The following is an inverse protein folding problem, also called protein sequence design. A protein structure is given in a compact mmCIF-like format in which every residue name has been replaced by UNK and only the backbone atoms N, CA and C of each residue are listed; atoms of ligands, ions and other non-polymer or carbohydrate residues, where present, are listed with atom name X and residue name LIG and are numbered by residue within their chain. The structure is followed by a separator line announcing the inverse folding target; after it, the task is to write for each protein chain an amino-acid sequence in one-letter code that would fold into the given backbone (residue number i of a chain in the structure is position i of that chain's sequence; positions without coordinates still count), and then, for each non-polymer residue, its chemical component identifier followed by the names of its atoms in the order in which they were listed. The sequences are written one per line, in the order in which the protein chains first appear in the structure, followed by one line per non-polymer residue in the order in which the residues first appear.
data_IF_761326329199
#
_entry.id   IF_761326329199
#
_cell.length_a   1.000
_cell.length_b   1.000
_cell.length_c   1.000
_cell.angle_alpha   90.00
_cell.angle_beta   90.00
_cell.angle_gamma   90.00
#
_symmetry.space_group_name_H-M   'P 1'
#
loop_
_entity.id
_entity.type
_entity.pdbx_description
1 polymer ?
#
# COMPACT_ATOMS: atom_id res chain seq x y z
N UNK A 1 8.64 -27.53 1.39
CA UNK A 1 8.03 -26.44 2.13
C UNK A 1 6.26 -26.55 1.56
N UNK A 2 5.18 -26.71 2.87
CA UNK A 2 4.10 -25.88 2.28
C UNK A 2 3.71 -25.35 1.93
N UNK A 3 2.46 -25.12 0.73
CA UNK A 3 2.01 -23.97 -0.02
C UNK A 3 1.37 -22.89 1.71
N UNK A 4 1.37 -22.16 1.37
CA UNK A 4 0.92 -20.38 2.31
C UNK A 4 -0.53 -20.47 1.97
N UNK A 5 -1.12 -21.07 2.60
CA UNK A 5 -3.11 -20.57 2.11
C UNK A 5 -3.70 -19.49 2.50
N UNK A 6 -4.17 -18.78 1.58
CA UNK A 6 -4.12 -17.35 2.22
C UNK A 6 -5.52 -17.08 1.84
N UNK A 7 -6.30 -16.11 2.45
CA UNK A 7 -7.76 -15.34 2.30
C UNK A 7 -7.73 -14.23 1.56
N UNK A 8 -8.33 -14.20 0.17
CA UNK A 8 -8.42 -12.64 -0.24
C UNK A 8 -10.07 -12.06 0.65
N UNK A 9 -9.29 -11.09 0.96
CA UNK A 9 -11.12 -10.34 1.28
C UNK A 9 -11.26 -9.11 0.44
N UNK A 10 -12.43 -8.88 0.20
CA UNK A 10 -13.22 -8.08 -1.19
C UNK A 10 -13.00 -8.92 -2.14
N UNK A 11 -12.74 -10.02 -2.85
CA UNK A 11 -12.14 -10.72 -3.90
C UNK A 11 -13.44 -10.86 -5.14
N UNK A 12 -14.56 -10.09 -4.99
CA UNK A 12 -15.02 -9.59 -6.28
C UNK A 12 -14.74 -8.33 -6.59
N UNK A 13 -13.80 -7.20 -6.00
CA UNK A 13 -13.28 -5.94 -6.02
C UNK A 13 -12.17 -6.27 -7.21
N UNK A 14 -11.91 -4.92 -7.61
CA UNK A 14 -10.76 -4.71 -9.06
C UNK A 14 -9.51 -5.68 -8.03
N UNK A 15 -8.89 -4.92 -7.09
CA UNK A 15 -8.27 -5.44 -6.06
C UNK A 15 -7.50 -6.91 -5.80
N UNK A 16 -9.14 -7.41 -5.67
CA UNK A 16 -8.98 -8.85 -5.20
C UNK A 16 -8.79 -9.82 -6.25
N UNK A 17 -10.14 -9.45 -7.30
CA UNK A 17 -9.71 -10.23 -8.39
C UNK A 17 -7.97 -10.30 -8.77
N UNK A 18 -7.32 -9.23 -8.75
CA UNK A 18 -6.36 -8.98 -9.15
C UNK A 18 -5.01 -9.82 -8.38
N UNK A 19 -5.80 -9.95 -6.61
CA UNK A 19 -4.52 -10.97 -5.77
C UNK A 19 -5.09 -12.12 -6.32
N UNK A 20 -6.04 -12.26 -6.09
CA UNK A 20 -6.57 -14.22 -6.79
C UNK A 20 -6.07 -14.46 -7.61
N UNK A 21 -5.89 -13.72 -9.10
CA UNK A 21 -5.07 -13.91 -10.56
C UNK A 21 -3.76 -14.37 -10.09
N UNK A 22 -3.03 -12.68 -9.08
CA UNK A 22 -1.46 -13.44 -8.69
C UNK A 22 -0.87 -14.23 -7.29
N UNK A 23 -1.97 -14.67 -6.83
CA UNK A 23 -1.93 -15.68 -5.73
C UNK A 23 -1.71 -16.99 -6.96
N UNK A 24 -2.76 -17.16 -7.94
CA UNK A 24 -2.46 -18.65 -8.47
C UNK A 24 -0.87 -18.49 -9.80
N UNK A 25 -0.32 -17.21 -9.62
CA UNK A 25 1.20 -17.92 -10.14
C UNK A 25 1.96 -17.68 -9.88
N UNK A 26 1.86 -17.45 -8.31
CA UNK A 26 2.70 -17.59 -7.29
C UNK A 26 3.15 -18.46 -6.61
N UNK A 27 4.23 -19.07 -6.65
CA UNK A 27 4.89 -20.77 -6.09
C UNK A 27 5.05 -20.24 -4.76
N UNK A 28 4.29 -21.16 -4.12
CA UNK A 28 4.37 -21.28 -2.40
C UNK A 28 3.27 -20.50 -1.59
N UNK A 29 1.90 -20.12 -2.67
CA UNK A 29 0.66 -19.59 -2.45
C UNK A 29 -0.02 -20.67 -2.70
N UNK A 30 -1.27 -20.74 -2.23
CA UNK A 30 -2.68 -20.48 -2.57
C UNK A 30 -3.86 -20.38 -2.19
N UNK A 31 -4.79 -20.00 -2.65
CA UNK A 31 -5.94 -19.37 -2.42
C UNK A 31 -7.19 -20.13 -1.44
N UNK A 32 -7.00 -20.29 -0.58
CA UNK A 32 -7.84 -20.70 0.92
C UNK A 32 -9.45 -20.38 0.81
N UNK A 33 -9.52 -19.04 0.37
CA UNK A 33 -11.03 -18.81 0.60
C UNK A 33 -10.71 -16.71 0.29
N UNK A 34 -11.79 -16.70 -0.34
CA UNK A 34 -12.33 -15.47 -0.76
C UNK A 34 -13.42 -14.65 -0.34
N UNK A 35 -13.35 -13.76 0.33
CA UNK A 35 -14.50 -12.98 1.28
C UNK A 35 -14.91 -11.97 0.84
N UNK A 36 -16.43 -11.82 1.30
CA UNK A 36 -16.17 -10.61 0.19
C UNK A 36 -18.16 -9.83 1.13
N UNK A 37 -18.25 -8.38 0.90
CA UNK A 37 -19.05 -7.63 1.63
C UNK A 37 -20.35 -8.30 1.58
N UNK A 38 -21.22 -8.08 2.99
CA UNK A 38 -22.38 -8.52 2.97
C UNK A 38 -23.45 -7.88 2.08
N UNK A 39 -24.56 -8.07 1.21
CA UNK A 39 -25.22 -8.20 0.42
C UNK A 39 -24.90 -7.73 -1.10
N UNK A 40 -23.14 -7.86 -1.44
CA UNK A 40 -22.71 -8.52 -2.49
C UNK A 40 -23.64 -9.32 -3.50
N UNK A 41 -23.67 -8.82 -4.48
CA UNK A 41 -24.51 -9.44 -5.80
C UNK A 41 -23.10 -11.04 -6.04
N UNK A 42 -22.36 -11.35 -5.83
CA UNK A 42 -20.84 -11.91 -6.15
C UNK A 42 -20.73 -13.20 -4.87
N UNK A 43 -21.58 -12.86 -4.18
CA UNK A 43 -21.60 -14.03 -3.03
C UNK A 43 -22.12 -15.36 -3.97
N UNK A 44 -21.62 -16.51 -3.27
CA UNK A 44 -20.93 -17.88 -4.21
C UNK A 44 -20.85 -17.90 -5.73
N UNK A 45 -20.36 -16.80 -6.35
CA UNK A 45 -19.85 -16.99 -7.73
C UNK A 45 -18.67 -17.92 -6.96
N UNK A 46 -17.79 -18.35 -8.31
CA UNK A 46 -16.11 -18.81 -7.86
C UNK A 46 -15.42 -17.87 -8.54
N UNK A 47 -13.86 -17.83 -7.00
CA UNK A 47 -13.26 -16.15 -7.04
C UNK A 47 -12.35 -16.51 -8.79
N UNK A 48 -11.98 -17.67 -9.21
CA UNK A 48 -11.05 -18.14 -10.23
C UNK A 48 -11.60 -17.63 -11.49
N UNK A 49 -13.37 -17.83 -11.58
CA UNK A 49 -13.95 -17.24 -12.66
C UNK A 49 -14.01 -15.72 -12.62
N UNK A 50 -14.28 -14.88 -11.59
CA UNK A 50 -14.02 -13.62 -11.31
C UNK A 50 -12.82 -12.73 -11.48
N UNK A 51 -11.72 -13.52 -11.39
CA UNK A 51 -10.38 -12.87 -11.62
C UNK A 51 -10.04 -13.84 -13.30
N UNK A 52 -11.00 -14.35 -14.44
CA UNK A 52 -11.05 -14.26 -15.59
C UNK A 52 -9.74 -15.60 -15.46
N UNK A 53 -9.88 -16.40 -14.70
CA UNK A 53 -9.20 -17.82 -15.03
C UNK A 53 -10.10 -18.92 -14.94
N UNK A 54 -9.58 -20.00 -15.03
CA UNK A 54 -10.56 -21.43 -15.22
C UNK A 54 -11.08 -21.42 -13.53
N UNK A 55 -11.82 -21.91 -13.05
CA UNK A 55 -12.78 -22.55 -11.96
C UNK A 55 -11.63 -23.16 -10.83
N UNK A 56 -11.67 -22.31 -9.63
CA UNK A 56 -10.72 -22.67 -8.92
C UNK A 56 -11.66 -23.75 -7.33
N UNK A 57 -13.03 -23.32 -7.61
CA UNK A 57 -14.00 -24.32 -6.60
C UNK A 57 -14.09 -23.18 -5.66
N UNK A 58 -13.39 -22.27 -5.17
CA UNK A 58 -13.57 -21.46 -4.19
C UNK A 58 -14.33 -20.09 -4.44
N UNK A 59 -15.78 -20.29 -3.78
CA UNK A 59 -16.49 -19.17 -3.59
C UNK A 59 -16.66 -18.13 -2.96
N UNK A 60 -17.25 -17.41 -3.19
CA UNK A 60 -17.14 -16.38 -2.23
C UNK A 60 -18.35 -16.14 -1.51
N UNK A 61 -17.64 -15.84 -0.19
CA UNK A 61 -18.44 -16.09 1.21
C UNK A 61 -18.12 -14.96 2.44
N UNK A 62 -19.47 -14.38 2.96
CA UNK A 62 -19.30 -13.86 4.30
C UNK A 62 -18.77 -14.49 5.70
N UNK A 63 -18.48 -15.34 5.73
CA UNK A 63 -18.25 -16.06 6.52
C UNK A 63 -16.36 -16.28 6.65
N UNK A 64 -16.22 -15.38 7.43
CA UNK A 64 -14.86 -15.20 7.66
C UNK A 64 -14.78 -16.65 8.19
N UNK A 65 -15.11 -16.59 9.81
CA UNK A 65 -14.53 -16.81 10.76
C UNK A 65 -14.19 -18.53 10.08
N UNK A 66 -15.23 -19.26 8.91
CA UNK A 66 -14.82 -20.49 8.96
C UNK A 66 -13.68 -20.28 7.68
N UNK A 67 -13.33 -19.51 7.01
CA UNK A 67 -11.98 -19.48 6.57
C UNK A 67 -10.51 -19.27 7.26
N UNK A 68 -10.99 -18.54 8.20
CA UNK A 68 -10.19 -18.61 9.89
C UNK A 68 -9.72 -20.01 9.93
N UNK A 69 -10.36 -20.77 9.96
CA UNK A 69 -9.90 -22.17 10.24
C UNK A 69 -8.76 -22.67 9.76
N UNK A 70 -8.94 -22.31 8.27
CA UNK A 70 -8.17 -23.28 7.29
C UNK A 70 -6.80 -22.77 7.10
N UNK A 71 -6.71 -21.39 6.69
CA UNK A 71 -6.11 -20.12 6.32
C UNK A 71 -4.77 -20.30 7.40
N UNK A 72 -3.62 -19.91 6.73
CA UNK A 72 -2.58 -18.97 7.27
C UNK A 72 -2.28 -17.73 7.51
N UNK A 73 -3.18 -17.24 6.38
CA UNK A 73 -3.20 -15.49 6.45
C UNK A 73 -4.46 -15.10 5.66
N UNK A 74 -4.39 -13.60 5.57
CA UNK A 74 -5.70 -13.09 5.07
C UNK A 74 -4.76 -11.82 4.31
N UNK A 75 -5.04 -11.33 2.67
CA UNK A 75 -4.58 -10.17 2.42
C UNK A 75 -6.25 -9.16 2.36
N UNK A 76 -5.69 -7.93 2.33
CA UNK A 76 -6.93 -7.26 2.59
C UNK A 76 -6.95 -5.73 2.05
N UNK A 77 -7.36 -5.71 1.53
CA UNK A 77 -7.35 -4.12 0.22
C UNK A 77 -8.76 -3.46 0.18
N UNK A 78 -9.67 -3.78 1.30
CA UNK A 78 -11.40 -3.06 2.06
C UNK A 78 -11.03 -1.72 2.19
N UNK A 79 -11.99 -1.74 3.39
CA UNK A 79 -12.53 -0.89 4.16
C UNK A 79 -11.83 -1.10 5.51
N UNK A 80 -11.35 0.57 6.28
CA UNK A 80 -11.49 0.59 7.96
C UNK A 80 -11.81 -0.71 8.63
N UNK A 81 -13.19 -0.98 8.96
CA UNK A 81 -13.76 -1.04 9.70
C UNK A 81 -13.87 -2.73 9.31
N UNK A 82 -13.90 -3.17 7.89
CA UNK A 82 -13.48 -4.81 7.77
C UNK A 82 -12.25 -4.65 8.46
N UNK A 83 -11.20 -4.29 7.61
CA UNK A 83 -9.93 -4.59 7.90
C UNK A 83 -9.78 -4.90 9.76
N UNK A 84 -10.18 -3.97 10.36
CA UNK A 84 -10.20 -3.66 12.04
C UNK A 84 -10.82 -5.43 12.41
N UNK A 85 -12.11 -5.47 11.79
CA UNK A 85 -12.46 -6.83 12.03
C UNK A 85 -11.79 -8.61 11.61
N UNK A 86 -10.88 -7.87 10.78
CA UNK A 86 -10.41 -9.37 10.63
C UNK A 86 -9.25 -9.24 11.61
N UNK A 87 -8.38 -8.21 10.92
CA UNK A 87 -7.43 -8.19 12.57
C UNK A 87 -7.60 -8.78 14.14
N UNK A 88 -8.97 -8.92 14.12
CA UNK A 88 -9.39 -9.28 15.45
C UNK A 88 -9.17 -11.02 15.15
N UNK A 89 -9.65 -11.43 13.95
CA UNK A 89 -9.58 -12.91 13.31
C UNK A 89 -8.05 -13.90 13.87
N UNK A 90 -7.09 -12.59 13.35
CA UNK A 90 -5.54 -13.46 12.97
C UNK A 90 -4.69 -13.91 14.13
N UNK A 91 -5.44 -14.02 15.09
CA UNK A 91 -4.20 -14.69 16.42
C UNK A 91 -2.97 -15.99 15.53
N UNK A 92 -2.09 -15.84 15.96
CA UNK A 92 -1.49 -17.04 15.23
C UNK A 92 -1.14 -17.14 13.70
N UNK A 93 -1.88 -16.13 13.18
CA UNK A 93 -1.71 -15.83 11.15
C UNK A 93 -0.77 -14.77 11.09
N UNK A 94 -1.05 -14.23 9.61
CA UNK A 94 -0.76 -13.29 8.55
C UNK A 94 -1.76 -12.41 8.13
N UNK A 95 -1.54 -10.64 8.53
CA UNK A 95 -2.57 -10.33 7.94
C UNK A 95 -1.87 -8.74 7.06
N UNK A 96 -2.08 -9.04 5.97
CA UNK A 96 -0.91 -8.25 5.18
C UNK A 96 -2.19 -6.90 5.10
N UNK A 97 -2.08 -6.05 5.19
CA UNK A 97 -3.24 -4.88 5.10
C UNK A 97 -2.75 -3.99 4.22
N UNK A 98 -3.13 -3.43 2.98
CA UNK A 98 -3.64 -2.84 2.20
C UNK A 98 -4.48 -1.86 2.19
N UNK A 99 -5.45 -2.07 3.10
CA UNK A 99 -6.42 -0.64 3.20
C UNK A 99 -6.04 0.69 4.16
N UNK A 100 -6.49 1.74 3.70
CA UNK A 100 -6.45 3.45 4.17
C UNK A 100 -7.13 3.85 4.78
N UNK A 101 -6.74 4.64 5.74
CA UNK A 101 -7.70 5.85 6.43
C UNK A 101 -8.11 5.22 7.31
N UNK A 102 -7.57 4.95 8.01
CA UNK A 102 -7.95 3.78 9.94
C UNK A 102 -8.14 5.00 10.62
N UNK A 103 -9.19 5.52 11.44
CA UNK A 103 -8.97 6.09 12.24
C UNK A 103 -7.65 5.93 13.49
N UNK A 104 -7.73 6.51 14.32
CA UNK A 104 -6.81 6.29 15.77
C UNK A 104 -7.47 4.94 16.92
N UNK A 105 -8.24 5.19 16.60
CA UNK A 105 -9.10 3.96 17.51
C UNK A 105 -8.54 2.22 16.69
N UNK A 106 -8.85 2.59 14.85
CA UNK A 106 -8.61 1.13 14.22
C UNK A 106 -7.23 1.25 14.26
N UNK A 107 -6.41 2.28 14.15
CA UNK A 107 -4.95 1.92 14.31
C UNK A 107 -4.59 1.24 15.56
N UNK A 108 -5.28 1.38 17.02
CA UNK A 108 -4.83 1.10 18.08
C UNK A 108 -5.21 -0.34 18.10
N UNK A 109 -6.75 -0.82 17.80
CA UNK A 109 -6.95 -2.30 17.36
C UNK A 109 -6.09 -3.31 17.21
N UNK A 110 -5.30 -2.53 15.73
CA UNK A 110 -4.72 -3.32 14.96
C UNK A 110 -3.35 -3.47 15.42
N UNK A 111 -2.98 -2.72 16.10
CA UNK A 111 -1.75 -2.66 17.03
C UNK A 111 -2.02 -3.43 18.02
N UNK A 112 -2.53 -3.80 18.78
CA UNK A 112 -3.25 -4.35 19.67
C UNK A 112 -3.53 -5.86 19.32
N UNK A 113 -3.39 -6.46 17.85
CA UNK A 113 -4.01 -7.84 17.37
C UNK A 113 -2.56 -8.07 17.21
N UNK A 114 -1.66 -7.13 16.78
CA UNK A 114 -0.25 -7.68 16.22
C UNK A 114 0.63 -8.30 17.18
N UNK A 115 0.19 -8.33 18.81
CA UNK A 115 0.48 -9.15 20.11
C UNK A 115 0.50 -10.77 20.26
N UNK A 116 -0.58 -11.02 19.02
CA UNK A 116 -0.39 -12.48 18.44
C UNK A 116 -0.39 -12.72 17.10
N UNK A 117 -0.67 -11.44 16.41
CA UNK A 117 -0.65 -11.95 15.12
C UNK A 117 1.10 -11.26 14.39
N UNK A 118 1.08 -11.77 12.94
CA UNK A 118 2.02 -11.34 12.08
C UNK A 118 1.49 -10.14 11.11
N UNK A 119 1.17 -8.87 11.62
CA UNK A 119 0.84 -8.21 10.71
C UNK A 119 1.74 -6.92 10.09
N UNK A 120 1.41 -6.82 9.00
CA UNK A 120 2.24 -6.27 7.20
C UNK A 120 1.61 -5.17 7.28
N UNK A 121 1.83 -3.95 7.16
CA UNK A 121 0.65 -2.66 7.38
C UNK A 121 1.31 -1.84 6.48
N UNK A 122 0.81 -1.02 4.74
CA UNK A 122 1.41 0.33 4.53
C UNK A 122 0.11 0.58 3.80
N UNK A 123 0.71 1.97 3.62
CA UNK A 123 -0.85 2.57 2.95
C UNK A 123 -0.79 2.54 1.35
N UNK A 124 0.79 1.64 0.64
CA UNK A 124 0.92 0.83 -0.57
C UNK A 124 1.70 -0.09 -0.39
N UNK A 125 1.94 -1.08 -1.50
CA UNK A 125 2.48 -2.35 -1.18
C UNK A 125 3.40 -2.79 -2.65
N UNK A 126 3.57 -1.69 -3.00
CA UNK A 126 4.40 -1.54 -4.48
C UNK A 126 6.03 -1.41 -3.80
N UNK A 127 6.16 -2.59 -4.12
CA UNK A 127 8.46 -2.72 -3.49
C UNK A 127 8.45 -1.52 -3.96
N UNK A 128 8.75 -1.13 -5.57
CA UNK A 128 9.31 0.40 -5.83
C UNK A 128 8.90 1.27 -5.58
N UNK A 129 7.47 1.66 -5.15
CA UNK A 129 7.08 2.88 -3.94
C UNK A 129 7.93 2.71 -2.99
N UNK A 130 8.05 1.97 -1.95
CA UNK A 130 8.19 1.64 -0.82
C UNK A 130 10.16 1.68 -0.97
N UNK A 131 10.67 1.25 -1.63
CA UNK A 131 12.00 1.49 -2.09
C UNK A 131 11.94 2.81 -2.14
N UNK A 132 11.76 3.80 -3.22
CA UNK A 132 11.69 5.02 -3.89
C UNK A 132 11.43 5.93 -2.50
N UNK A 133 10.52 5.82 -1.54
CA UNK A 133 10.40 6.32 -0.60
C UNK A 133 11.72 6.33 0.73
N UNK A 134 12.72 4.85 0.71
CA UNK A 134 13.55 5.27 1.91
C UNK A 134 14.41 5.81 1.01
N UNK A 135 14.71 5.32 -0.46
CA UNK A 135 15.61 6.37 -1.16
C UNK A 135 15.64 8.23 -1.01
N UNK A 136 13.70 8.51 -1.38
CA UNK A 136 13.83 9.73 -0.55
C UNK A 136 14.38 10.66 -0.07
N UNK A 137 13.75 9.82 1.54
CA UNK A 137 14.23 10.28 2.78
C UNK A 137 16.03 10.23 2.52
N UNK A 138 16.69 9.12 2.19
CA UNK A 138 17.92 8.98 2.28
C UNK A 138 18.94 10.06 1.79
N UNK A 139 18.07 10.90 0.49
CA UNK A 139 18.75 11.74 -0.48
C UNK A 139 18.48 13.27 0.19
N UNK A 140 17.12 13.26 0.92
CA UNK A 140 16.66 14.50 2.09
C UNK A 140 17.62 14.92 3.09
N UNK A 141 18.26 13.84 3.55
CA UNK A 141 18.94 14.01 4.40
C UNK A 141 20.14 14.36 4.29
N UNK A 142 20.94 13.72 2.91
CA UNK A 142 22.02 14.09 2.93
C UNK A 142 22.33 14.99 2.04
N UNK A 143 21.75 15.52 1.38
CA UNK A 143 21.61 17.02 0.55
C UNK A 143 20.90 18.56 1.57
N UNK A 144 21.34 19.15 1.54
CA UNK A 144 21.31 20.11 2.56
C UNK A 144 20.09 21.31 2.03
N UNK A 145 19.60 22.28 2.64
CA UNK A 145 18.93 23.17 1.82
C UNK A 145 18.60 23.94 0.78
N UNK A 146 19.49 23.83 0.11
CA UNK A 146 19.93 24.25 -1.38
C UNK A 146 19.40 23.88 -2.39
N UNK A 147 18.84 22.23 -1.98
CA UNK A 147 18.08 21.69 -2.89
C UNK A 147 16.73 21.96 -2.36
N UNK A 148 15.82 22.26 -3.56
CA UNK A 148 14.64 22.56 -2.95
C UNK A 148 13.81 21.12 -3.63
N UNK A 149 12.60 20.57 -2.80
CA UNK A 149 12.28 19.30 -3.14
C UNK A 149 11.07 19.94 -3.86
N UNK A 150 10.30 19.20 -4.62
CA UNK A 150 9.18 19.30 -5.42
C UNK A 150 8.83 17.77 -5.65
N UNK A 151 7.37 17.78 -5.23
CA UNK A 151 6.79 16.18 -5.58
C UNK A 151 5.50 16.62 -6.64
N UNK A 152 5.57 15.79 -8.01
CA UNK A 152 4.79 15.59 -8.78
C UNK A 152 4.09 14.37 -8.53
N UNK A 153 2.85 14.28 -9.07
CA UNK A 153 2.07 12.95 -9.74
C UNK A 153 1.17 13.30 -10.56
N UNK A 154 1.17 12.16 -11.11
CA UNK A 154 -0.34 11.89 -12.07
C UNK A 154 -1.10 10.79 -11.83
N UNK A 155 -2.26 11.09 -12.31
CA UNK A 155 -3.22 9.62 -11.89
C UNK A 155 -4.66 9.70 -12.92
N UNK A 156 -4.94 9.13 -13.10
CA UNK A 156 -6.64 8.67 -13.97
C UNK A 156 -7.60 9.79 -13.72
N UNK A 157 -8.15 10.57 -14.68
CA UNK A 157 -9.37 11.50 -14.23
C UNK A 157 -10.37 11.26 -13.67
N UNK A 158 -10.48 10.09 -12.51
CA UNK A 158 -11.19 9.51 -11.94
C UNK A 158 -11.16 9.41 -10.50
N UNK A 159 -9.55 10.05 -10.28
CA UNK A 159 -9.17 10.43 -8.75
C UNK A 159 -9.45 11.15 -8.16
N UNK A 160 -9.95 11.30 -7.14
CA UNK A 160 -10.85 12.37 -6.56
C UNK A 160 -9.77 13.02 -5.33
N UNK A 161 -9.26 12.67 -4.60
CA UNK A 161 -7.79 12.97 -3.82
C UNK A 161 -6.71 13.66 -4.59
N UNK A 162 -6.41 15.00 -4.07
CA UNK A 162 -5.27 15.28 -4.52
C UNK A 162 -4.86 16.11 -2.93
N UNK A 163 -2.97 16.43 -2.51
CA UNK A 163 -1.95 15.19 -3.44
C UNK A 163 -1.98 13.76 -3.18
N UNK A 164 -2.21 12.56 -4.24
CA UNK A 164 -2.27 11.27 -3.85
C UNK A 164 -1.78 10.85 -2.31
N UNK A 165 -2.24 9.82 -1.72
CA UNK A 165 -1.78 8.97 -0.69
C UNK A 165 -0.19 8.50 -0.86
N UNK A 166 0.24 8.26 -1.88
CA UNK A 166 1.54 8.10 -2.33
C UNK A 166 2.69 9.08 -2.64
N UNK A 167 1.80 10.54 -3.33
CA UNK A 167 2.61 11.80 -2.94
C UNK A 167 3.20 12.51 -1.41
N UNK A 168 2.17 11.98 -0.76
CA UNK A 168 1.78 12.62 0.50
C UNK A 168 2.88 11.34 1.52
N UNK A 169 3.43 10.35 0.86
CA UNK A 169 3.96 9.31 1.51
C UNK A 169 5.21 9.82 1.26
N UNK A 170 5.91 10.11 -0.41
CA UNK A 170 7.43 10.88 -0.60
C UNK A 170 7.26 12.00 0.34
N UNK A 171 6.57 12.76 0.57
CA UNK A 171 6.44 14.40 1.27
C UNK A 171 6.77 13.71 2.65
N UNK A 172 6.53 13.00 3.96
CA UNK A 172 6.67 12.56 4.46
C UNK A 172 7.47 12.07 5.07
N UNK A 173 8.57 10.76 4.16
CA UNK A 173 9.86 10.09 3.07
C UNK A 173 10.50 11.69 3.49
N UNK A 174 10.45 12.81 2.73
CA UNK A 174 11.34 13.72 2.76
C UNK A 174 11.62 14.95 3.70
N UNK A 175 10.33 15.26 4.42
CA UNK A 175 10.28 15.86 5.44
C UNK A 175 10.90 15.26 6.90
N UNK A 176 10.95 13.59 6.81
CA UNK A 176 11.63 12.87 7.88
C UNK A 176 13.58 13.29 7.17
N UNK A 177 13.45 13.30 6.60
CA UNK A 177 14.59 12.98 6.13
C UNK A 177 15.44 14.61 6.29
N UNK A 178 14.82 15.59 6.16
CA UNK A 178 14.70 17.12 6.44
C UNK A 178 14.78 17.30 7.89
N UNK A 179 14.15 16.49 9.11
CA UNK A 179 13.75 16.81 10.33
C UNK A 179 12.92 17.88 10.15
N UNK A 180 12.04 18.13 9.13
CA UNK A 180 10.94 18.93 9.53
C UNK A 180 9.36 18.62 9.66
N UNK A 181 8.55 19.14 10.04
CA UNK A 181 7.29 18.92 9.73
C UNK A 181 6.48 19.32 8.74
N UNK A 182 5.95 18.15 7.99
CA UNK A 182 5.28 18.44 6.45
C UNK A 182 3.78 19.13 6.60
N UNK A 183 3.04 19.02 7.23
CA UNK A 183 2.09 20.05 7.97
C UNK A 183 2.22 21.58 7.68
N UNK A 184 3.52 21.79 8.35
CA UNK A 184 4.03 23.29 8.59
C UNK A 184 4.75 23.43 6.84
N UNK A 185 5.21 22.72 6.47
CA UNK A 185 6.26 23.06 5.07
C UNK A 185 5.60 22.31 3.58
N UNK A 186 4.48 22.28 3.90
CA UNK A 186 4.03 21.89 2.68
C UNK A 186 3.11 22.75 1.83
N UNK A 187 3.51 23.07 0.58
CA UNK A 187 3.02 24.22 -0.70
C UNK A 187 2.71 23.15 -1.67
N UNK A 188 1.02 23.28 -1.58
CA UNK A 188 0.61 22.60 -2.32
C UNK A 188 -0.29 23.15 -3.64
N UNK A 189 0.06 24.38 -4.10
CA UNK A 189 -0.82 24.84 -5.23
C UNK A 189 -0.02 26.29 -5.46
N UNK A 190 0.64 26.50 -6.79
CA UNK A 190 0.97 27.65 -7.22
C UNK A 190 0.00 28.13 -8.28
N UNK A 191 -0.87 28.96 -8.16
CA UNK A 191 -1.38 30.00 -9.18
C UNK A 191 -1.12 31.61 -9.57
N UNK A 192 -1.45 31.98 -10.55
CA UNK A 192 -0.66 33.32 -10.66
C UNK A 192 0.16 34.05 -10.07
N UNK A 193 1.07 35.13 -9.67
CA UNK A 193 1.56 35.91 -9.27
C UNK A 193 1.85 35.57 -7.47
N UNK A 194 2.64 34.36 -7.33
CA UNK A 194 2.42 33.56 -6.14
C UNK A 194 3.91 33.89 -5.16
N UNK A 195 4.57 34.98 -5.71
CA UNK A 195 6.34 35.44 -5.52
C UNK A 195 7.07 34.13 -5.46
N UNK A 196 8.12 34.84 -5.29
CA UNK A 196 9.49 33.60 -4.70
C UNK A 196 9.06 32.17 -3.87
N UNK A 197 9.75 30.91 -4.50
CA UNK A 197 9.52 30.33 -3.67
C UNK A 197 9.97 29.94 -2.39
N UNK A 198 9.09 29.78 -1.32
CA UNK A 198 9.64 29.65 0.28
C UNK A 198 10.84 28.97 0.79
N UNK A 199 12.00 29.31 0.85
CA UNK A 199 13.00 28.27 1.26
C UNK A 199 12.62 26.97 2.30
N UNK A 200 12.95 25.71 2.38
CA UNK A 200 12.61 24.89 2.67
C UNK A 200 11.26 24.24 2.58
N UNK A 201 10.57 24.40 1.98
CA UNK A 201 9.33 24.30 1.63
C UNK A 201 8.97 22.91 0.95
N UNK A 202 8.26 21.53 0.96
CA UNK A 202 8.14 20.99 -0.22
C UNK A 202 6.89 21.13 -0.52
N UNK A 203 6.87 21.08 -2.21
CA UNK A 203 6.07 21.52 -3.20
C UNK A 203 5.22 19.87 -3.37
N UNK A 204 4.05 20.10 -4.01
CA UNK A 204 3.48 18.97 -4.52
C UNK A 204 2.63 19.87 -5.77
N UNK A 205 2.77 19.13 -6.83
CA UNK A 205 1.71 19.17 -8.39
C UNK A 205 1.10 18.34 -8.22
N UNK A 206 -0.05 18.09 -8.86
CA UNK A 206 -0.97 16.93 -9.25
C UNK A 206 -1.67 17.09 -10.74
N UNK A 207 -1.62 16.22 -11.30
CA UNK A 207 -2.60 16.23 -12.40
C UNK A 207 -3.31 14.96 -12.66
N UNK A 208 -3.88 15.24 -13.25
CA UNK A 208 -5.13 14.02 -13.97
C UNK A 208 -5.54 14.49 -15.25
N UNK A 209 -5.34 12.55 -15.78
CA UNK A 209 -5.74 12.27 -17.38
C UNK A 209 -5.63 11.30 -17.44
N UNK A 210 -6.42 10.50 -18.39
CA UNK A 210 -6.64 9.65 -18.96
C UNK A 210 -6.97 8.47 -18.27
N UNK A 211 -6.59 7.38 -18.17
CA UNK A 211 -6.28 6.38 -17.72
C UNK A 211 -5.15 5.76 -16.75
N UNK A 212 -4.20 6.61 -16.63
CA UNK A 212 -2.66 6.50 -15.91
C UNK A 212 -3.22 5.89 -14.15
N UNK A 213 -2.50 4.62 -14.11
CA UNK A 213 -2.37 3.91 -12.91
C UNK A 213 -1.84 4.76 -11.49
N UNK A 214 -0.78 5.73 -12.11
CA UNK A 214 -0.09 6.55 -11.08
C UNK A 214 1.21 6.56 -11.35
N UNK A 215 1.76 7.96 -11.70
CA UNK A 215 3.23 8.27 -11.95
C UNK A 215 3.57 9.43 -10.54
N UNK A 216 4.76 9.57 -10.03
CA UNK A 216 5.11 9.73 -8.95
C UNK A 216 6.57 10.18 -9.39
N UNK A 217 6.68 11.86 -9.36
CA UNK A 217 8.87 12.16 -9.26
C UNK A 217 8.97 13.08 -8.12
N UNK A 218 9.73 12.31 -7.29
CA UNK A 218 10.29 13.46 -6.24
C UNK A 218 11.63 14.20 -6.83
N UNK A 219 11.78 15.48 -6.88
CA UNK A 219 12.64 16.26 -7.37
C UNK A 219 13.32 17.12 -6.40
N UNK A 220 14.74 16.75 -6.44
CA UNK A 220 15.47 17.72 -5.96
C UNK A 220 16.37 18.73 -6.78
N UNK A 221 16.00 19.89 -6.44
CA UNK A 221 16.44 20.88 -7.09
C UNK A 221 17.66 21.65 -6.64
N UNK A 222 18.87 21.85 -7.25
CA UNK A 222 20.19 22.41 -6.84
C UNK A 222 19.78 23.54 -8.14
N UNK A 223 21.46 24.57 -7.25
CA UNK A 223 21.58 25.84 -7.71
C UNK A 223 21.82 24.86 -10.01
N UNK A 224 22.72 24.63 -9.90
CA UNK A 224 23.30 24.00 -11.05
C UNK A 224 22.69 22.47 -11.99
N UNK A 225 22.13 22.16 -10.27
CA UNK A 225 22.03 20.53 -10.73
C UNK A 225 20.47 19.84 -10.63
N UNK A 226 19.96 18.72 -10.65
CA UNK A 226 18.90 17.91 -10.41
C UNK A 226 19.07 16.65 -10.62
N UNK A 227 18.18 15.99 -9.69
CA UNK A 227 18.02 14.70 -8.73
C UNK A 227 16.52 14.72 -9.09
N UNK A 228 16.30 13.33 -9.83
CA UNK A 228 14.73 13.16 -9.96
C UNK A 228 14.68 11.60 -9.62
N UNK A 229 13.81 10.98 -8.60
CA UNK A 229 13.39 9.74 -8.16
C UNK A 229 12.11 9.62 -8.85
N UNK A 230 12.27 8.67 -9.85
CA UNK A 230 10.96 8.53 -10.63
C UNK A 230 10.35 6.98 -10.44
N UNK A 231 9.17 6.77 -10.04
CA UNK A 231 8.02 5.50 -10.17
C UNK A 231 6.81 5.81 -10.97
N UNK A 232 6.74 5.36 -11.95
CA UNK A 232 5.60 4.57 -13.14
C UNK A 232 4.70 3.10 -12.60
N UNK A 233 3.67 3.21 -12.09
CA UNK A 233 2.96 2.11 -12.10
C UNK A 233 2.20 2.00 -13.94
N UNK A 234 2.55 0.56 -14.42
CA UNK A 234 1.95 0.53 -15.81
C UNK A 234 0.91 -0.12 -15.37
N UNK A 235 0.53 -1.28 -14.45
CA UNK A 235 -0.22 -1.92 -13.97
C UNK A 235 -0.09 -2.08 -12.62
N UNK A 236 -1.88 -2.34 -11.70
CA UNK A 236 -1.83 -2.84 -10.40
C UNK A 236 -1.59 -3.82 -10.02
N UNK A 237 -1.11 -4.79 -10.68
CA UNK A 237 -0.26 -5.99 -10.66
C UNK A 237 1.11 -5.29 -9.49
N UNK A 238 1.34 -4.31 -9.66
CA UNK A 238 2.57 -4.50 -8.61
C UNK A 238 1.90 -4.45 -7.14
N UNK A 239 0.83 -3.67 -6.64
CA UNK A 239 0.06 -4.19 -5.36
C UNK A 239 0.15 -5.13 -5.17
N UNK A 240 -0.28 -6.01 -5.72
CA UNK A 240 -0.31 -7.64 -5.42
C UNK A 240 0.46 -8.45 -5.48
N UNK A 241 1.86 -8.12 -6.39
CA UNK A 241 2.70 -8.34 -5.48
C UNK A 241 3.45 -8.44 -4.87
N UNK A 242 3.47 -6.88 -4.05
CA UNK A 242 4.05 -6.68 -3.04
C UNK A 242 3.67 -7.02 -1.94
N UNK A 243 1.90 -6.99 -2.32
CA UNK A 243 1.29 -7.94 -0.92
C UNK A 243 1.36 -9.06 -0.52
N UNK A 244 1.87 -10.08 -1.79
CA UNK A 244 2.34 -11.44 -2.15
C UNK A 244 4.16 -11.56 -1.46
N UNK A 245 4.62 -10.69 -1.77
CA UNK A 245 6.18 -10.50 -1.47
C UNK A 245 6.43 -10.27 0.30
N UNK A 246 5.12 -9.60 0.85
CA UNK A 246 4.87 -9.46 2.54
C UNK A 246 4.60 -10.53 3.00
N UNK A 247 3.50 -11.25 2.56
CA UNK A 247 3.06 -12.70 2.84
C UNK A 247 4.18 -13.77 3.27
N UNK A 248 4.91 -13.91 1.90
CA UNK A 248 5.74 -15.08 1.93
C UNK A 248 6.62 -14.47 3.38
N UNK A 249 7.54 -13.47 2.92
CA UNK A 249 8.14 -12.76 4.33
C UNK A 249 7.75 -12.90 5.70
N UNK A 250 6.40 -12.55 5.71
CA UNK A 250 5.92 -12.46 6.95
C UNK A 250 5.43 -13.97 7.78
N UNK A 251 5.75 -14.68 7.13
CA UNK A 251 5.85 -16.48 7.25
C UNK A 251 6.44 -17.08 7.84
N UNK A 252 7.81 -16.45 8.26
CA UNK A 252 8.87 -16.20 8.81
C UNK A 252 8.86 -15.75 10.25
N UNK A 253 8.08 -14.68 10.42
CA UNK A 253 8.10 -13.09 11.48
C UNK A 253 7.58 -14.30 12.76
N UNK A 254 7.94 -13.39 13.80
CA UNK A 254 7.30 -13.35 15.01
C UNK A 254 6.57 -12.20 15.10
N UNK A 255 4.81 -12.72 15.99
CA UNK A 255 3.98 -11.86 16.15
C UNK A 255 4.75 -10.44 16.38
N UNK A 256 3.81 -9.56 15.85
CA UNK A 256 3.96 -7.65 15.41
C UNK A 256 3.97 -7.38 14.64
N UNK A 257 3.59 -6.19 14.62
CA UNK A 257 3.48 -4.51 13.86
C UNK A 257 4.32 -4.62 12.32
N UNK A 258 4.65 -4.87 11.44
CA UNK A 258 5.58 -4.52 10.70
C UNK A 258 4.80 -3.73 9.59
N UNK A 259 5.96 -2.86 8.57
CA UNK A 259 5.98 -1.90 7.95
C UNK A 259 6.40 -3.03 5.92
N UNK A 260 6.20 -1.92 5.01
CA UNK A 260 7.04 -2.66 3.67
C UNK A 260 8.58 -2.18 3.87
N UNK A 261 9.21 -1.16 4.84
CA UNK A 261 10.53 -1.27 4.80
C UNK A 261 11.24 -2.32 5.57
N UNK A 262 10.16 -2.96 6.58
CA UNK A 262 11.20 -4.54 7.27
C UNK A 262 10.90 -5.30 6.60
N UNK A 263 9.87 -5.51 5.44
CA UNK A 263 9.94 -6.37 4.80
C UNK A 263 11.06 -6.55 3.29
N UNK A 264 11.42 -4.96 2.88
CA UNK A 264 12.06 -5.31 2.31
C UNK A 264 13.86 -4.53 2.52
N UNK A 265 13.61 -4.97 4.03
CA UNK A 265 15.65 -4.73 4.95
C UNK A 265 15.67 -2.99 4.34
N UNK A 266 14.31 -1.89 4.67
CA UNK A 266 14.91 -0.82 4.59
C UNK A 266 15.11 0.08 5.97
N UNK A 267 15.21 -0.49 7.25
CA UNK A 267 14.90 0.20 8.64
C UNK A 267 15.99 0.82 8.62
N UNK A 268 17.51 0.62 8.20
CA UNK A 268 18.83 1.78 8.66
C UNK A 268 18.81 1.89 7.14
N UNK A 269 18.50 2.30 6.49
CA UNK A 269 18.87 2.78 5.07
C UNK A 269 18.55 4.31 5.15
#
# INVERSE_FOLDING_TARGET
MTDMRLIVAGAGGRMGRTLVKAIAETKGLVLAGALEGEGSPLIGQDAGVLAGLPANGIKLTTDARALFANADGIIDFTIPKASTAFAALTAGKVHIVGTTGHSADEEAKIRDSAKSAVIVKSGNMSLGVNLLAALTKRVAKTLDDSFDIEIFEMHHNKKIDAPSGTALMFGRAAAEGRGIDLATHSARGRDGETGARKAGDIGFASLRGGTVVGEHSVIFAGSAERIELVHRAEDRMIFARGALHAALWAKGQKPGLYSMADVLGLKDF
#
